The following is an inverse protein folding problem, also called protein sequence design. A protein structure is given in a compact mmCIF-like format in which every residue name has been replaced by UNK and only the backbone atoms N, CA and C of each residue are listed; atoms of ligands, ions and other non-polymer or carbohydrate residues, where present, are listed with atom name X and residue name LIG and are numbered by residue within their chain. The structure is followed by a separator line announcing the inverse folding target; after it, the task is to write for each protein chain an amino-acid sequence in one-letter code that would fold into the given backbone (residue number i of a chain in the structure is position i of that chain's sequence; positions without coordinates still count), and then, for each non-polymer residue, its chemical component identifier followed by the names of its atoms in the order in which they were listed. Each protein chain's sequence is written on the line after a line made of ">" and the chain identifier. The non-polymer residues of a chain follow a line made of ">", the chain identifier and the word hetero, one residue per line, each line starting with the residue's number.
data_IF_662874795003
#
_entry.id   IF_662874795003
#
_cell.length_a   1.000
_cell.length_b   1.000
_cell.length_c   1.000
_cell.angle_alpha   90.00
_cell.angle_beta   90.00
_cell.angle_gamma   90.00
#
_symmetry.space_group_name_H-M   'P 1'
#
loop_
_entity.id
_entity.type
_entity.pdbx_description
1 polymer ?
#
# COMPACT_ATOMS: atom_id res chain seq x y z
N UNK A 1 14.71 0.83 7.05
CA UNK A 1 14.32 0.56 5.88
C UNK A 1 13.14 1.21 4.61
N UNK A 2 13.45 1.12 3.50
CA UNK A 2 12.60 1.79 2.38
C UNK A 2 12.40 0.43 1.78
N UNK A 3 10.66 0.55 1.65
CA UNK A 3 9.94 -0.03 0.89
C UNK A 3 9.62 0.40 -0.45
N UNK A 4 9.33 0.64 -2.36
CA UNK A 4 8.62 1.06 -2.91
C UNK A 4 8.10 0.10 -3.94
N UNK A 5 7.50 0.36 -4.35
CA UNK A 5 6.72 -0.27 -5.69
C UNK A 5 6.26 0.68 -6.90
N UNK A 6 5.48 0.34 -7.96
CA UNK A 6 4.79 0.62 -9.15
C UNK A 6 3.65 -0.55 -9.86
N UNK A 7 2.57 0.17 -9.53
CA UNK A 7 1.61 -0.86 -10.26
C UNK A 7 0.18 0.54 -10.94
N UNK A 8 -0.51 -0.61 -10.76
CA UNK A 8 -1.94 0.10 -11.50
C UNK A 8 -2.99 -0.54 -10.79
N UNK A 9 -4.10 0.55 -10.73
CA UNK A 9 -5.12 0.64 -9.25
C UNK A 9 -6.34 0.49 -10.15
N UNK A 10 -7.73 -0.23 -10.48
CA UNK A 10 -9.20 -0.11 -11.00
C UNK A 10 -9.84 0.02 -9.55
N UNK A 11 -10.28 1.21 -9.24
CA UNK A 11 -11.07 1.74 -8.09
C UNK A 11 -12.61 1.10 -8.03
N UNK A 12 -13.03 0.88 -9.44
CA UNK A 12 -14.57 -0.01 -9.69
C UNK A 12 -14.45 -1.17 -9.36
N UNK A 13 -13.54 -1.88 -9.66
CA UNK A 13 -13.01 -3.13 -9.25
C UNK A 13 -12.75 -3.90 -8.41
N UNK A 14 -12.09 -2.57 -7.51
CA UNK A 14 -11.22 -2.88 -6.56
C UNK A 14 -9.86 -3.88 -6.63
N UNK A 15 -9.49 -3.54 -8.14
CA UNK A 15 -8.42 -4.51 -8.41
C UNK A 15 -7.55 -3.69 -7.95
N UNK A 16 -5.96 -4.49 -7.61
CA UNK A 16 -4.75 -3.70 -8.00
C UNK A 16 -3.99 -4.61 -8.35
N UNK A 17 -2.57 -4.06 -8.92
CA UNK A 17 -1.61 -5.11 -9.20
C UNK A 17 -0.42 -4.33 -9.38
N UNK A 18 0.44 -4.24 -8.08
CA UNK A 18 1.68 -3.59 -7.87
C UNK A 18 2.32 -4.47 -7.44
N UNK A 19 3.93 -4.15 -8.68
CA UNK A 19 5.27 -4.59 -8.20
C UNK A 19 5.92 -4.31 -6.74
N UNK A 20 5.78 -4.48 -5.33
CA UNK A 20 7.07 -4.65 -4.42
C UNK A 20 8.30 -4.76 -4.26
N UNK A 21 8.91 -3.73 -3.50
CA UNK A 21 10.31 -4.71 -3.31
C UNK A 21 9.84 -4.52 -1.70
N UNK A 22 10.18 -5.41 -1.15
CA UNK A 22 9.90 -5.57 0.63
C UNK A 22 11.65 -6.54 1.16
N UNK A 23 11.86 -5.21 2.14
CA UNK A 23 13.05 -5.09 2.52
C UNK A 23 12.54 -6.44 3.50
N UNK A 24 14.15 -7.40 3.59
CA UNK A 24 14.40 -8.53 5.05
C UNK A 24 15.03 -8.10 5.86
N UNK A 25 14.90 -9.14 6.78
CA UNK A 25 16.00 -8.69 7.74
C UNK A 25 17.43 -8.86 7.57
N UNK A 26 17.91 -9.95 6.63
CA UNK A 26 19.31 -10.49 5.74
C UNK A 26 19.61 -9.54 4.89
N UNK A 27 19.41 -8.63 4.19
CA UNK A 27 19.80 -7.68 2.88
C UNK A 27 19.09 -8.37 2.26
N UNK A 28 18.89 -9.02 1.95
CA UNK A 28 17.39 -9.56 0.67
C UNK A 28 16.63 -8.78 0.45
N UNK A 29 15.72 -8.61 -0.79
CA UNK A 29 14.69 -7.46 -0.68
C UNK A 29 13.72 -9.20 -1.87
N UNK A 30 12.82 -8.84 -1.44
CA UNK A 30 11.38 -9.56 -2.07
C UNK A 30 10.95 -8.69 -3.18
N UNK A 31 11.70 -8.58 -4.22
CA UNK A 31 11.25 -7.61 -5.63
C UNK A 31 9.64 -9.18 -5.76
N UNK A 32 8.40 -8.92 -5.72
CA UNK A 32 7.56 -9.47 -6.08
C UNK A 32 6.21 -8.86 -6.85
N UNK A 33 5.10 -9.33 -7.04
CA UNK A 33 4.24 -8.51 -7.79
C UNK A 33 2.73 -9.00 -6.55
N UNK A 34 2.38 -8.10 -6.63
CA UNK A 34 0.92 -8.72 -5.58
C UNK A 34 -0.24 -8.03 -6.84
N UNK A 35 -1.26 -8.79 -6.57
CA UNK A 35 -1.87 -8.91 -7.63
C UNK A 35 -3.30 -8.66 -6.10
N UNK A 36 -4.85 -7.92 -6.18
CA UNK A 36 -5.58 -8.05 -5.83
C UNK A 36 -7.00 -7.95 -6.19
N UNK A 37 -7.66 -8.75 -6.33
CA UNK A 37 -9.30 -9.11 -6.63
C UNK A 37 -10.21 -8.88 -5.93
N UNK A 38 -10.78 -7.99 -5.65
CA UNK A 38 -12.08 -7.94 -4.11
C UNK A 38 -10.88 -8.50 -3.12
N UNK A 39 -11.93 -9.98 -2.61
CA UNK A 39 -11.39 -10.04 -1.20
C UNK A 39 -10.60 -11.25 -1.20
N UNK A 40 -9.40 -11.41 -2.40
CA UNK A 40 -8.48 -12.14 -2.69
C UNK A 40 -7.18 -11.55 -3.20
N UNK A 41 -5.96 -11.79 -2.50
CA UNK A 41 -4.28 -11.50 -2.56
C UNK A 41 -3.86 -12.59 -3.66
N UNK A 42 -2.74 -12.61 -4.33
CA UNK A 42 -1.85 -12.91 -5.20
C UNK A 42 -0.88 -12.17 -4.96
N UNK A 43 0.42 -12.97 -4.26
CA UNK A 43 1.41 -12.85 -4.20
C UNK A 43 2.55 -13.82 -5.09
N UNK A 44 3.42 -13.08 -6.86
CA UNK A 44 3.81 -13.37 -7.39
C UNK A 44 4.98 -14.23 -6.46
N UNK A 45 5.35 -15.51 -6.88
CA UNK A 45 6.50 -16.52 -6.45
C UNK A 45 7.53 -16.06 -7.94
N UNK A 46 8.71 -15.46 -7.22
CA UNK A 46 9.89 -15.38 -8.47
C UNK A 46 10.43 -15.85 -9.10
N UNK A 47 10.61 -15.54 -10.74
CA UNK A 47 10.71 -16.58 -11.71
C UNK A 47 11.80 -17.96 -11.37
N UNK A 48 12.58 -17.36 -10.89
CA UNK A 48 14.48 -17.59 -10.14
C UNK A 48 13.86 -19.14 -9.66
N UNK A 49 12.42 -19.08 -8.88
CA UNK A 49 11.86 -19.94 -7.55
C UNK A 49 11.10 -21.23 -8.70
N UNK A 50 10.48 -20.69 -9.12
CA UNK A 50 9.27 -21.39 -9.82
C UNK A 50 9.42 -23.33 -10.68
N UNK A 51 10.75 -23.09 -10.65
CA UNK A 51 11.32 -24.48 -10.68
C UNK A 51 11.02 -25.63 -9.64
N UNK A 52 11.10 -24.68 -8.28
CA UNK A 52 11.01 -25.55 -7.13
C UNK A 52 9.62 -25.97 -6.31
N UNK A 53 8.82 -24.68 -6.83
CA UNK A 53 7.13 -24.91 -6.62
C UNK A 53 6.10 -25.62 -8.13
N UNK A 54 7.18 -26.52 -8.66
CA UNK A 54 6.34 -27.58 -9.62
C UNK A 54 5.54 -26.79 -10.75
N UNK A 55 5.98 -25.29 -10.74
CA UNK A 55 5.63 -24.69 -12.11
C UNK A 55 4.37 -23.68 -11.48
N UNK A 56 4.15 -23.45 -9.99
CA UNK A 56 3.35 -22.63 -9.51
C UNK A 56 3.56 -21.06 -9.27
N UNK A 57 2.95 -19.92 -9.81
CA UNK A 57 3.87 -18.79 -10.05
C UNK A 57 3.54 -17.70 -8.78
N UNK A 58 2.53 -18.29 -8.56
CA UNK A 58 1.70 -17.38 -7.03
C UNK A 58 1.20 -18.24 -6.50
N UNK A 59 1.09 -17.51 -4.92
CA UNK A 59 0.43 -17.77 -3.59
C UNK A 59 -0.63 -16.73 -3.42
N UNK A 60 -1.14 -17.46 -2.92
CA UNK A 60 -3.46 -16.96 -3.10
C UNK A 60 -3.12 -16.78 -1.48
N UNK A 61 -4.07 -15.96 -1.10
CA UNK A 61 -4.51 -15.42 0.29
C UNK A 61 -5.31 -14.86 0.80
N UNK A 62 -6.06 -15.42 1.21
CA UNK A 62 -7.96 -14.58 2.22
C UNK A 62 -6.98 -12.98 2.13
N UNK A 63 -7.89 -11.79 1.85
CA UNK A 63 -8.03 -10.97 2.42
C UNK A 63 -8.81 -10.27 3.63
N UNK A 64 -8.39 -10.58 4.96
CA UNK A 64 -9.14 -9.98 5.48
C UNK A 64 -9.14 -8.19 6.17
N UNK A 65 -10.01 -8.40 6.35
CA UNK A 65 -10.38 -6.06 6.21
C UNK A 65 -8.92 -5.32 6.80
N UNK A 66 -9.06 -6.29 8.22
CA UNK A 66 -7.60 -5.58 9.06
C UNK A 66 -6.53 -5.54 8.74
N UNK A 67 -6.06 -6.57 8.06
CA UNK A 67 -4.83 -6.70 7.55
C UNK A 67 -4.28 -5.58 6.54
N UNK A 68 -5.21 -5.26 5.57
CA UNK A 68 -5.52 -4.96 4.54
C UNK A 68 -5.91 -3.37 4.31
N UNK A 69 -6.10 -2.75 5.25
CA UNK A 69 -6.77 -1.38 5.49
C UNK A 69 -5.58 -0.33 4.77
N UNK A 70 -4.21 -0.83 4.83
CA UNK A 70 -2.95 0.12 4.18
C UNK A 70 -2.96 -0.28 2.66
N UNK A 71 -3.39 -1.68 2.41
CA UNK A 71 -3.48 -2.09 0.70
C UNK A 71 -4.88 -2.23 0.08
N UNK A 72 -5.98 -1.80 0.77
CA UNK A 72 -7.49 -1.90 -0.30
C UNK A 72 -7.11 -0.43 -0.74
N UNK A 73 -7.38 -0.69 -2.50
CA UNK A 73 -7.57 0.49 -3.38
C UNK A 73 -8.44 1.47 -2.87
N UNK A 74 -9.64 1.16 -2.15
CA UNK A 74 -10.31 1.80 -1.74
C UNK A 74 -10.11 2.92 -0.11
N UNK A 75 -9.75 2.28 0.69
CA UNK A 75 -8.98 2.47 1.70
C UNK A 75 -7.92 3.83 1.94
N UNK A 76 -7.52 3.70 0.20
CA UNK A 76 -6.35 5.03 0.00
C UNK A 76 -7.38 5.86 -0.98
N UNK A 77 -8.32 6.02 -1.18
CA UNK A 77 -9.35 7.08 -1.83
C UNK A 77 -10.28 7.83 -0.46
N UNK A 78 -10.53 6.77 0.23
CA UNK A 78 -11.24 7.63 1.62
C UNK A 78 -10.63 8.37 2.53
N UNK A 79 -9.09 8.16 2.20
CA UNK A 79 -8.53 9.13 3.35
C UNK A 79 -8.15 10.62 2.38
N UNK A 80 -8.67 11.01 1.13
CA UNK A 80 -8.57 12.05 0.50
C UNK A 80 -9.70 12.63 -0.05
N UNK A 81 -10.90 11.80 0.06
CA UNK A 81 -12.23 12.57 -0.17
C UNK A 81 -12.66 13.40 0.52
N UNK A 82 -12.17 13.54 1.85
CA UNK A 82 -12.77 14.41 3.11
C UNK A 82 -11.49 15.29 3.66
N UNK A 83 -11.18 16.16 3.20
CA UNK A 83 -10.28 16.89 3.61
C UNK A 83 -11.18 17.78 5.25
N UNK A 84 -12.35 17.78 4.82
CA UNK A 84 -13.23 18.23 5.58
C UNK A 84 -13.64 17.32 6.93
N UNK A 85 -13.49 15.67 6.70
CA UNK A 85 -13.55 14.30 7.70
C UNK A 85 -12.10 14.63 8.48
N UNK A 86 -11.35 15.29 7.61
CA UNK A 86 -9.69 15.53 8.63
C UNK A 86 -9.78 16.41 9.53
N UNK A 87 -10.92 17.85 9.08
CA UNK A 87 -10.91 18.64 10.17
C UNK A 87 -11.73 18.06 10.99
N UNK A 88 -12.97 17.99 11.05
CA UNK A 88 -13.46 17.13 11.93
C UNK A 88 -13.02 16.06 12.68
N UNK A 89 -12.05 14.96 12.47
CA UNK A 89 -11.00 14.59 13.31
C UNK A 89 -10.00 15.17 14.05
N UNK A 90 -10.06 16.30 13.73
CA UNK A 90 -9.22 17.52 14.46
C UNK A 90 -7.60 17.92 13.75
N UNK A 91 -7.25 16.95 12.73
CA UNK A 91 -6.53 17.36 11.91
C UNK A 91 -6.81 19.33 11.72
N UNK A 92 -5.28 19.37 11.73
CA UNK A 92 -5.13 21.14 10.74
C UNK A 92 -4.81 20.99 9.47
N UNK A 93 -5.71 21.24 8.93
CA UNK A 93 -5.57 21.46 7.33
C UNK A 93 -4.94 23.10 6.81
N UNK A 94 -4.24 23.10 6.39
CA UNK A 94 -3.54 24.56 5.44
C UNK A 94 -3.68 23.80 3.94
N UNK A 95 -4.49 25.17 3.15
CA UNK A 95 -3.63 25.47 1.41
C UNK A 95 -2.55 26.07 1.75
N UNK A 96 -1.06 24.95 0.74
CA UNK A 96 -0.03 25.72 0.78
C UNK A 96 0.18 26.61 -0.23
N UNK A 97 -0.96 25.84 -1.72
CA UNK A 97 -0.24 26.41 -2.96
C UNK A 97 -1.34 25.24 -4.31
N UNK A 98 -0.66 26.29 -5.11
CA UNK A 98 -1.00 25.29 -6.65
C UNK A 98 0.47 24.42 -6.88
N UNK A 99 0.18 23.54 -7.97
CA UNK A 99 1.62 22.83 -8.36
C UNK A 99 0.84 21.97 -9.56
N UNK A 100 2.00 21.63 -10.77
CA UNK A 100 1.39 21.00 -11.59
C UNK A 100 2.44 19.74 -11.94
N UNK A 101 1.64 18.49 -11.26
CA UNK A 101 2.10 17.41 -11.22
C UNK A 101 1.77 16.43 -12.38
N UNK A 102 2.72 15.83 -13.30
CA UNK A 102 2.45 14.70 -14.29
C UNK A 102 1.37 15.43 -15.58
N UNK A 103 1.64 17.11 -15.62
CA UNK A 103 0.34 17.59 -16.65
C UNK A 103 -1.17 17.87 -15.66
N UNK A 104 -1.22 17.51 -14.49
CA UNK A 104 -2.62 18.50 -14.04
C UNK A 104 -2.39 18.84 -12.90
N UNK A 105 -3.28 20.01 -13.47
CA UNK A 105 -3.12 20.76 -12.20
C UNK A 105 -3.91 21.02 -10.72
N UNK A 106 -3.37 20.88 -9.81
CA UNK A 106 -3.26 20.68 -8.05
C UNK A 106 -2.87 21.43 -7.82
N UNK A 107 -3.99 21.31 -6.54
CA UNK A 107 -3.55 22.51 -5.34
C UNK A 107 -3.43 21.35 -4.57
N UNK A 108 -1.97 21.78 -3.54
CA UNK A 108 -1.67 21.30 -2.67
C UNK A 108 -2.01 21.68 -1.01
N UNK A 109 -2.44 21.18 -0.33
CA UNK A 109 -2.52 21.05 1.28
C UNK A 109 -1.64 20.41 1.94
N UNK A 110 -1.56 20.68 3.02
CA UNK A 110 -0.48 20.64 4.22
C UNK A 110 -1.55 19.80 5.56
N UNK A 111 -1.48 18.81 5.84
CA UNK A 111 -2.27 18.47 6.83
C UNK A 111 -1.25 17.87 8.10
N UNK A 112 -1.94 18.36 9.67
CA UNK A 112 -1.05 18.11 10.85
C UNK A 112 -2.26 17.22 11.72
N UNK A 113 -2.40 16.01 12.68
CA UNK A 113 -2.77 15.44 13.47
C UNK A 113 -1.95 14.98 14.47
N UNK A 114 -2.80 14.89 15.31
CA UNK A 114 -1.98 14.01 16.76
C UNK A 114 -2.19 12.19 16.02
N UNK A 115 -1.20 11.89 16.06
CA UNK A 115 -0.92 10.32 15.55
C UNK A 115 -1.29 9.76 17.18
N UNK A 116 -1.54 8.65 17.13
CA UNK A 116 -1.70 7.41 18.53
C UNK A 116 -1.61 6.16 17.92
N UNK A 117 -0.19 5.56 18.41
CA UNK A 117 -0.33 4.15 17.86
C UNK A 117 -0.19 3.48 19.01
N UNK A 118 -0.84 2.48 19.35
CA UNK A 118 -0.65 0.85 20.20
C UNK A 118 0.23 -0.28 20.43
N UNK A 119 1.47 0.13 20.86
CA UNK A 119 2.38 -0.34 20.62
C UNK A 119 2.23 -1.80 21.72
N UNK A 120 3.36 -3.13 21.70
CA UNK A 120 3.70 -4.37 22.06
C UNK A 120 3.04 -5.33 22.04
N UNK A 121 3.29 -6.21 22.89
CA UNK A 121 2.57 -7.82 22.45
C UNK A 121 1.47 -8.22 22.85
N UNK A 122 0.70 -6.88 23.11
CA UNK A 122 -1.24 -7.21 23.25
C UNK A 122 -1.57 -5.29 23.22
N UNK A 123 -0.70 -4.42 22.49
CA UNK A 123 -1.48 -3.29 22.19
C UNK A 123 -1.29 -2.54 23.75
N UNK A 124 -0.55 -2.64 24.44
CA UNK A 124 -0.73 -2.32 26.08
C UNK A 124 0.26 -0.54 26.16
N UNK A 125 0.88 -0.60 25.40
CA UNK A 125 1.20 0.99 25.19
C UNK A 125 0.89 1.84 24.29
N UNK A 126 0.69 2.87 24.44
CA UNK A 126 0.00 3.84 23.66
C UNK A 126 1.09 5.10 23.56
N UNK A 127 1.50 4.88 21.98
CA UNK A 127 2.55 6.06 21.72
C UNK A 127 2.10 6.80 21.22
N UNK A 128 2.00 8.44 21.18
CA UNK A 128 1.60 9.32 20.99
C UNK A 128 2.54 10.23 20.12
N UNK A 129 2.12 10.51 18.93
CA UNK A 129 3.12 11.42 18.20
C UNK A 129 2.63 12.50 17.11
N UNK A 130 2.87 12.71 16.10
CA UNK A 130 2.46 13.78 14.85
C UNK A 130 2.62 12.90 13.58
N UNK A 131 1.73 12.86 12.90
CA UNK A 131 1.26 12.72 11.37
C UNK A 131 1.11 14.01 10.84
N UNK A 132 1.95 14.05 9.55
CA UNK A 132 2.15 14.93 8.82
C UNK A 132 1.97 14.16 7.67
N UNK A 133 1.05 15.08 6.55
CA UNK A 133 1.16 14.62 5.10
C UNK A 133 0.77 16.01 4.40
N UNK A 134 1.12 15.96 2.95
CA UNK A 134 1.02 17.04 2.20
C UNK A 134 0.38 16.34 0.79
N UNK A 135 -0.91 16.83 0.63
CA UNK A 135 -1.74 16.13 -0.28
C UNK A 135 -1.86 17.15 -1.38
N UNK A 136 -2.14 16.23 -2.63
CA UNK A 136 -2.22 16.93 -4.20
C UNK A 136 -3.11 16.58 -4.67
N UNK A 137 -4.39 17.52 -4.90
CA UNK A 137 -5.49 16.80 -5.58
C UNK A 137 -5.85 17.64 -6.33
N UNK A 138 -6.39 17.42 -7.63
CA UNK A 138 -7.23 18.00 -8.68
C UNK A 138 -8.12 18.78 -8.65
N UNK A 139 -8.44 19.46 -9.38
CA UNK A 139 -9.93 20.30 -9.50
C UNK A 139 -10.78 19.78 -9.22
N UNK A 140 -11.04 18.72 -9.49
CA UNK A 140 -12.01 17.63 -9.11
C UNK A 140 -12.20 17.44 -7.69
N UNK A 141 -11.00 17.30 -7.45
CA UNK A 141 -11.17 16.71 -5.68
C UNK A 141 -10.67 15.51 -5.88
N UNK A 142 -9.75 15.11 -6.84
CA UNK A 142 -9.28 14.11 -7.13
C UNK A 142 -7.93 13.35 -6.63
N UNK A 143 -7.08 12.66 -5.64
CA UNK A 143 -5.47 12.69 -5.06
C UNK A 143 -4.88 12.39 -6.33
N UNK A 144 -3.45 13.48 -6.56
CA UNK A 144 -2.86 12.94 -7.73
C UNK A 144 -1.85 12.72 -6.98
N UNK A 145 -1.48 13.24 -5.76
CA UNK A 145 -0.37 12.90 -5.16
C UNK A 145 -0.26 13.14 -3.65
N UNK A 146 0.35 11.92 -2.58
CA UNK A 146 0.34 12.20 -1.28
C UNK A 146 1.98 12.01 -0.69
N UNK A 147 2.10 12.70 0.03
CA UNK A 147 3.68 12.71 1.17
C UNK A 147 3.22 12.42 2.23
N UNK A 148 3.56 11.52 3.41
CA UNK A 148 3.44 11.32 4.52
C UNK A 148 4.85 11.14 5.56
N UNK A 149 4.65 11.40 6.89
CA UNK A 149 5.54 11.35 7.76
C UNK A 149 4.59 11.33 8.82
N UNK A 150 5.35 10.44 10.17
CA UNK A 150 4.44 9.75 10.94
C UNK A 150 5.58 10.18 11.95
N UNK A 151 5.48 11.01 13.08
CA UNK A 151 7.10 10.51 13.87
C UNK A 151 6.09 10.66 15.53
N UNK A 152 6.43 9.24 15.85
CA UNK A 152 6.60 8.80 17.17
C UNK A 152 7.62 9.13 18.25
N UNK A 153 7.37 8.55 19.13
CA UNK A 153 8.44 8.94 20.03
C UNK A 153 9.94 7.30 19.84
N UNK A 154 9.46 6.36 19.63
CA UNK A 154 9.99 5.04 19.26
C UNK A 154 10.20 4.70 17.49
N UNK A 155 9.45 5.90 16.59
CA UNK A 155 9.47 5.36 14.78
C UNK A 155 9.15 6.34 14.28
N UNK A 156 10.16 6.61 13.48
CA UNK A 156 10.01 7.47 12.64
C UNK A 156 9.12 7.02 10.82
N UNK A 157 8.36 7.16 10.49
CA UNK A 157 7.55 6.42 8.80
C UNK A 157 8.02 7.87 8.08
N UNK A 158 8.19 7.19 6.58
CA UNK A 158 8.24 8.23 5.86
C UNK A 158 7.54 7.37 4.78
N UNK A 159 6.74 8.14 3.70
CA UNK A 159 5.94 7.54 2.39
C UNK A 159 5.84 8.18 1.68
N UNK A 160 5.31 8.17 0.05
CA UNK A 160 4.98 8.98 -0.92
C UNK A 160 4.20 8.14 -2.05
N UNK A 161 2.80 8.77 -2.60
CA UNK A 161 2.40 7.94 -3.34
C UNK A 161 2.02 8.85 -4.35
N UNK A 162 2.28 8.66 -5.58
CA UNK A 162 1.99 9.44 -6.55
C UNK A 162 0.89 8.54 -7.60
N UNK A 163 -0.29 8.86 -8.32
CA UNK A 163 -0.83 8.49 -9.12
C UNK A 163 -1.10 9.67 -10.23
N UNK A 164 -0.62 8.50 -11.52
CA UNK A 164 -0.25 9.04 -13.02
C UNK A 164 -1.41 8.22 -14.28
N UNK A 165 -1.27 8.54 -15.03
CA UNK A 165 -2.01 8.02 -16.03
C UNK A 165 -3.64 7.32 -15.92
N UNK A 166 -4.22 8.47 -15.03
CA UNK A 166 -5.65 8.40 -14.83
C UNK A 166 -6.76 7.87 -16.32
N UNK A 167 -7.49 7.13 -15.89
CA UNK A 167 -8.49 6.63 -16.74
C UNK A 167 -7.64 5.57 -17.95
N UNK A 168 -6.33 5.05 -18.17
CA UNK A 168 -6.07 4.67 -19.02
C UNK A 168 -6.70 2.45 -18.51
N UNK A 169 -6.97 2.15 -19.80
CA UNK A 169 -7.29 0.58 -19.26
C UNK A 169 -6.63 -0.19 -18.83
N UNK A 170 -7.08 -0.62 -17.49
CA UNK A 170 -5.96 -2.01 -17.11
C UNK A 170 -6.26 -3.21 -17.73
N UNK A 171 -4.49 -4.48 -17.47
CA UNK A 171 -5.31 -5.54 -18.12
C UNK A 171 -5.55 -6.37 -16.76
N UNK A 172 -6.60 -6.17 -16.13
CA UNK A 172 -6.72 -7.04 -14.91
C UNK A 172 -7.32 -8.66 -14.90
N UNK A 173 -6.04 -9.33 -15.02
CA UNK A 173 -5.71 -10.73 -15.41
C UNK A 173 -5.54 -11.29 -13.95
N UNK A 174 -6.45 -12.02 -13.46
CA UNK A 174 -6.58 -12.58 -11.69
C UNK A 174 -5.83 -13.88 -12.73
N UNK A 175 -4.72 -14.21 -11.67
CA UNK A 175 -3.95 -15.27 -12.02
C UNK A 175 -4.51 -16.66 -12.19
N UNK A 176 -4.27 -17.83 -12.83
CA UNK A 176 -4.68 -19.16 -13.17
C UNK A 176 -5.06 -19.59 -12.02
N UNK A 177 -6.22 -20.26 -11.93
CA UNK A 177 -5.87 -21.16 -10.38
C UNK A 177 -5.43 -22.24 -10.09
N UNK A 178 -4.96 -22.65 -11.28
CA UNK A 178 -3.78 -24.06 -11.52
C UNK A 178 -2.14 -23.14 -11.11
N UNK A 179 -2.21 -22.02 -11.40
CA UNK A 179 -0.88 -21.79 -11.20
C UNK A 179 -0.79 -21.21 -9.16
N UNK A 180 -1.97 -21.22 -9.16
CA UNK A 180 -1.80 -20.47 -7.52
C UNK A 180 -1.87 -21.66 -6.35
N UNK A 181 -0.76 -21.49 -5.31
CA UNK A 181 -0.65 -22.24 -3.74
C UNK A 181 -1.47 -21.42 -3.04
N UNK A 182 -2.66 -21.39 -2.53
CA UNK A 182 -3.40 -21.02 -1.20
C UNK A 182 -1.99 -20.70 0.03
N UNK A 183 -2.43 -20.26 1.03
CA UNK A 183 -1.77 -19.57 2.19
C UNK A 183 -3.22 -18.86 2.74
N UNK A 184 -2.74 -19.06 4.21
CA UNK A 184 -3.90 -18.70 5.25
C UNK A 184 -3.90 -17.36 5.51
N UNK A 185 -2.61 -16.65 5.14
CA UNK A 185 -2.52 -14.90 5.39
C UNK A 185 -1.49 -14.85 4.49
N UNK A 186 -1.26 -13.35 4.46
CA UNK A 186 0.00 -12.45 4.01
C UNK A 186 1.34 -12.98 4.15
N UNK A 187 1.09 -12.68 5.84
CA UNK A 187 2.34 -12.96 6.16
C UNK A 187 3.19 -14.80 6.01
N UNK A 188 2.12 -15.51 5.60
CA UNK A 188 1.99 -17.21 5.46
C UNK A 188 2.34 -17.04 3.78
N UNK A 189 1.88 -16.47 3.19
CA UNK A 189 2.28 -15.86 1.74
C UNK A 189 3.85 -15.41 1.70
N UNK A 190 4.21 -14.54 2.16
CA UNK A 190 5.37 -13.83 2.65
C UNK A 190 6.55 -15.06 2.78
N UNK A 191 6.30 -16.11 4.10
CA UNK A 191 6.75 -17.21 4.74
C UNK A 191 7.36 -17.68 3.63
N UNK A 192 6.13 -18.34 2.91
CA UNK A 192 6.20 -19.39 1.89
C UNK A 192 7.18 -18.87 0.92
N UNK A 193 7.14 -17.85 0.11
CA UNK A 193 8.03 -17.27 -0.74
C UNK A 193 9.61 -17.55 -0.04
N UNK A 194 9.89 -16.90 1.13
CA UNK A 194 11.26 -16.62 1.39
C UNK A 194 11.41 -18.17 1.52
N UNK A 195 10.60 -19.36 2.77
CA UNK A 195 11.28 -21.02 2.24
C UNK A 195 11.67 -21.27 1.22
N UNK A 196 10.56 -21.24 -0.44
CA UNK A 196 11.41 -21.26 -1.77
C UNK A 196 12.80 -20.91 -2.04
N UNK A 197 13.15 -19.49 -1.48
CA UNK A 197 14.37 -18.92 -1.91
C UNK A 197 15.30 -20.34 -1.14
N UNK A 198 15.44 -20.64 -0.19
CA UNK A 198 16.22 -21.36 0.72
C UNK A 198 17.13 -19.99 1.42
N UNK A 199 16.29 -18.75 2.41
CA UNK A 199 16.86 -17.99 2.89
C UNK A 199 16.72 -18.07 4.58
N UNK A 200 16.51 -19.37 4.92
CA UNK A 200 16.00 -19.89 6.59
C UNK A 200 17.62 -19.80 6.95
#
# INVERSE_FOLDING_TARGET
>A
MRSSGEGAVDFDREFMDVRIILPTDDTASLDSRIVVDGDSGYLAVPEALRNRTGGLSWVGFPLVEEELAPFHPKAFLSRFEELEELEEQGAAVERVGNEVIEGLETTQYRVTKEAEVRTGPQGESLEKGVFEAHLWLSSDGFPVRTEWSTRLSTFVSHGSLTLFALGEPLDTLTPPEDEVIEAESLQAAVSRVFRTQGLE
#
